data_IF_736275401965
#
_entry.id   IF_736275401965
#
_cell.length_a   1.000
_cell.length_b   1.000
_cell.length_c   1.000
_cell.angle_alpha   90.00
_cell.angle_beta   90.00
_cell.angle_gamma   90.00
#
_symmetry.space_group_name_H-M   'P 1'
#
loop_
_entity.id
_entity.type
_entity.pdbx_description
1 polymer ?
#
# COMPACT_ATOMS: atom_id res chain seq x y z
N UNK A 1 -10.70 5.46 6.18
CA UNK A 1 -9.13 4.27 6.04
C UNK A 1 -7.88 5.18 5.88
N UNK A 2 -6.88 4.08 6.07
CA UNK A 2 -5.49 4.78 6.43
C UNK A 2 -4.43 3.75 5.94
N UNK A 3 -3.61 4.14 5.27
CA UNK A 3 -2.65 3.12 4.62
C UNK A 3 -1.47 3.42 4.88
N UNK A 4 -0.21 2.26 5.44
CA UNK A 4 0.95 2.30 5.75
C UNK A 4 1.21 1.90 4.08
N UNK A 5 2.28 2.40 3.53
CA UNK A 5 3.34 2.03 2.60
C UNK A 5 4.92 1.70 2.40
N UNK A 6 4.99 0.65 2.99
CA UNK A 6 6.39 0.27 3.14
C UNK A 6 6.72 0.09 2.00
N UNK A 7 7.75 0.63 1.04
CA UNK A 7 8.82 0.75 0.04
C UNK A 7 9.91 0.05 0.56
N UNK A 8 10.93 -1.14 -0.42
CA UNK A 8 12.31 -1.47 0.06
C UNK A 8 12.79 -2.07 -1.04
N UNK A 9 14.20 -2.13 -0.88
CA UNK A 9 14.67 -3.51 -1.92
C UNK A 9 15.36 -4.39 -1.15
N UNK A 10 15.19 -5.92 -1.70
CA UNK A 10 15.40 -6.66 -0.75
C UNK A 10 16.77 -7.22 -0.83
N UNK A 11 17.50 -7.64 0.19
CA UNK A 11 18.86 -7.91 -0.21
C UNK A 11 18.81 -9.44 -1.39
N UNK A 12 19.78 -9.41 -1.80
CA UNK A 12 19.89 -10.78 -2.86
C UNK A 12 19.87 -12.29 -2.19
N UNK A 13 18.84 -12.90 -2.79
CA UNK A 13 18.65 -14.17 -2.30
C UNK A 13 17.45 -14.07 -0.79
N UNK A 14 17.65 -12.96 -0.32
CA UNK A 14 16.28 -12.80 0.68
C UNK A 14 14.81 -13.04 0.83
N UNK A 15 14.66 -13.02 -0.48
CA UNK A 15 13.11 -12.82 -1.11
C UNK A 15 12.32 -14.52 0.02
N UNK A 16 12.53 -14.92 0.01
CA UNK A 16 12.16 -16.11 0.75
C UNK A 16 12.34 -16.01 2.09
N UNK A 17 13.12 -15.17 3.06
CA UNK A 17 13.49 -15.56 4.16
C UNK A 17 12.39 -14.12 4.18
N UNK A 18 11.89 -13.02 3.81
CA UNK A 18 11.78 -11.98 4.04
C UNK A 18 9.69 -12.17 3.96
N UNK A 19 9.41 -13.07 2.75
CA UNK A 19 8.07 -13.84 2.61
C UNK A 19 7.75 -14.84 3.79
N UNK A 20 8.42 -15.18 4.68
CA UNK A 20 8.66 -16.28 5.48
C UNK A 20 8.26 -14.98 7.36
N UNK A 21 9.04 -13.87 7.34
CA UNK A 21 9.45 -13.47 8.62
C UNK A 21 7.85 -12.16 8.42
N UNK A 22 7.57 -11.81 6.85
CA UNK A 22 5.94 -11.27 6.79
C UNK A 22 5.27 -11.57 7.17
N UNK A 23 5.11 -13.35 7.01
CA UNK A 23 3.86 -13.85 6.94
C UNK A 23 3.87 -14.23 8.51
N UNK A 24 4.87 -14.30 9.05
CA UNK A 24 4.81 -13.95 11.08
C UNK A 24 4.50 -12.78 11.49
N UNK A 25 4.69 -11.64 11.09
CA UNK A 25 4.05 -10.83 11.05
C UNK A 25 3.17 -10.33 11.13
N UNK A 26 2.59 -10.60 9.80
CA UNK A 26 1.05 -10.47 9.13
C UNK A 26 0.04 -11.47 10.53
N UNK A 27 0.34 -12.28 10.88
CA UNK A 27 -0.11 -13.32 11.84
C UNK A 27 -0.24 -12.94 13.16
N UNK A 28 1.07 -12.55 14.01
CA UNK A 28 1.36 -11.91 15.07
C UNK A 28 0.65 -10.39 14.90
N UNK A 29 0.33 -9.92 14.49
CA UNK A 29 -0.34 -8.30 14.11
C UNK A 29 -2.26 -8.95 14.08
N UNK A 30 -2.74 -9.96 13.88
CA UNK A 30 -3.83 -10.29 13.68
C UNK A 30 -4.20 -10.88 14.96
N UNK A 31 -3.13 -11.84 15.72
CA UNK A 31 -3.35 -12.12 17.11
C UNK A 31 -3.60 -10.93 18.13
N UNK A 32 -2.63 -9.79 17.59
CA UNK A 32 -2.98 -8.53 18.70
C UNK A 32 -4.47 -7.96 18.77
N UNK A 33 -5.17 -8.34 17.52
CA UNK A 33 -6.25 -7.88 17.51
C UNK A 33 -6.08 -6.38 16.17
N UNK A 34 -5.11 -6.34 15.34
CA UNK A 34 -4.26 -5.25 14.42
C UNK A 34 -4.99 -5.30 13.59
N UNK A 35 -6.72 -5.24 12.83
CA UNK A 35 -7.00 -5.23 11.55
C UNK A 35 -6.95 -4.38 10.96
N UNK A 36 -6.17 -5.25 9.91
CA UNK A 36 -5.33 -4.95 8.62
C UNK A 36 -5.31 -5.45 7.19
N UNK A 37 -5.94 -4.86 6.28
CA UNK A 37 -5.53 -5.99 4.91
C UNK A 37 -4.53 -5.68 4.39
N UNK A 38 -3.71 -6.20 4.31
CA UNK A 38 -2.12 -6.54 4.75
C UNK A 38 -1.85 -6.87 2.82
N UNK A 39 -0.89 -6.63 2.23
CA UNK A 39 -0.62 -7.62 0.85
C UNK A 39 1.22 -7.02 0.90
N UNK A 40 1.66 -7.83 0.04
CA UNK A 40 3.03 -7.63 -0.07
C UNK A 40 3.44 -7.92 -1.83
N UNK A 41 3.88 -6.81 -2.53
CA UNK A 41 3.78 -7.31 -3.75
C UNK A 41 5.08 -7.23 -4.11
N UNK A 42 5.76 -7.86 -4.99
CA UNK A 42 6.95 -8.04 -5.85
C UNK A 42 6.91 -7.00 -7.17
N UNK A 43 7.78 -6.06 -7.39
CA UNK A 43 7.80 -5.50 -8.43
C UNK A 43 8.11 -6.31 -9.51
N UNK A 44 7.23 -6.13 -10.59
CA UNK A 44 7.43 -6.74 -12.22
C UNK A 44 8.17 -5.70 -12.94
N UNK A 45 8.43 -4.13 -12.49
CA UNK A 45 9.00 -2.93 -13.54
C UNK A 45 10.21 -2.59 -12.58
N UNK A 46 11.27 -1.94 -12.78
CA UNK A 46 12.28 -1.40 -12.17
C UNK A 46 13.42 -1.89 -11.62
N UNK A 47 13.92 -1.94 -10.01
CA UNK A 47 14.85 -2.76 -9.60
C UNK A 47 14.17 -4.37 -9.63
N UNK A 48 14.52 -5.47 -9.72
CA UNK A 48 13.96 -6.41 -9.80
C UNK A 48 13.91 -7.29 -8.54
N UNK A 49 14.21 -6.90 -7.66
CA UNK A 49 13.97 -7.05 -6.33
C UNK A 49 13.48 -5.81 -5.34
N UNK A 50 12.74 -5.02 -6.00
CA UNK A 50 12.29 -3.88 -5.17
C UNK A 50 10.43 -4.54 -4.72
N UNK A 51 10.47 -4.61 -3.35
CA UNK A 51 9.10 -5.07 -3.00
C UNK A 51 8.33 -3.98 -2.39
N UNK A 52 6.86 -3.60 -1.81
CA UNK A 52 6.34 -2.88 -1.17
C UNK A 52 5.35 -3.95 -0.65
N UNK A 53 5.00 -3.28 0.65
CA UNK A 53 4.61 -3.32 2.01
C UNK A 53 2.98 -2.58 1.94
N UNK A 54 1.86 -3.09 1.72
CA UNK A 54 0.79 -2.12 2.11
C UNK A 54 0.06 -3.13 2.66
N UNK A 55 -0.62 -1.62 3.85
CA UNK A 55 -1.40 -1.93 5.18
C UNK A 55 -2.47 -1.43 4.74
N UNK A 56 -3.80 -1.39 4.92
CA UNK A 56 -4.99 -0.47 4.70
C UNK A 56 -5.74 -0.83 6.11
N UNK A 57 -6.04 0.46 6.88
CA UNK A 57 -6.78 0.58 8.16
C UNK A 57 -8.07 1.20 8.36
N UNK A 58 -9.09 0.67 8.60
CA UNK A 58 -10.04 1.10 8.77
C UNK A 58 -10.09 2.87 9.42
N UNK A 59 -9.50 3.11 10.58
CA UNK A 59 -9.38 3.65 11.49
C UNK A 59 -7.70 4.37 11.70
N UNK A 60 -7.66 5.38 12.60
CA UNK A 60 -6.54 6.34 12.46
C UNK A 60 -5.60 5.34 14.07
N UNK A 61 -6.60 5.23 14.54
CA UNK A 61 -6.51 4.49 15.67
C UNK A 61 -5.99 3.51 15.71
N UNK A 62 -6.11 2.31 14.91
CA UNK A 62 -5.91 1.04 14.47
C UNK A 62 -4.39 1.14 14.06
N UNK A 63 -3.90 1.78 13.19
CA UNK A 63 -2.66 2.36 12.60
C UNK A 63 -1.79 3.01 14.12
N UNK A 64 -1.88 3.62 14.57
CA UNK A 64 -1.02 4.07 16.19
C UNK A 64 -1.26 2.81 16.99
N UNK A 65 -2.26 2.14 17.06
CA UNK A 65 -2.09 0.50 17.74
C UNK A 65 -0.84 -0.02 17.45
N UNK A 66 -0.63 -0.12 15.95
CA UNK A 66 0.07 -0.77 15.64
C UNK A 66 1.54 -0.42 15.90
N UNK A 67 1.57 1.25 15.66
CA UNK A 67 3.01 1.57 16.05
C UNK A 67 3.23 2.17 17.58
N UNK A 68 2.45 2.32 18.60
CA UNK A 68 2.39 2.00 19.96
C UNK A 68 3.36 0.40 20.29
N UNK A 69 2.55 -0.61 19.60
CA UNK A 69 3.04 -1.88 19.67
C UNK A 69 4.28 -2.35 19.35
N UNK A 70 4.61 -1.65 17.98
CA UNK A 70 6.19 -1.77 17.39
C UNK A 70 6.89 -1.07 18.85
N UNK A 71 6.78 -0.18 19.42
CA UNK A 71 7.61 0.88 20.53
C UNK A 71 7.67 -0.08 21.99
N UNK A 72 6.20 -0.31 22.68
CA UNK A 72 5.91 -0.83 23.64
C UNK A 72 6.41 -2.47 23.71
N UNK A 73 6.44 -3.17 22.48
CA UNK A 73 6.58 -4.80 23.00
C UNK A 73 7.79 -5.24 22.26
N UNK A 74 8.50 -5.44 22.61
CA UNK A 74 9.87 -6.05 22.30
C UNK A 74 9.79 -7.39 21.86
N UNK A 75 8.82 -7.91 21.75
CA UNK A 75 8.62 -9.28 20.80
C UNK A 75 8.08 -8.95 19.32
N UNK A 76 7.03 -7.83 19.48
CA UNK A 76 6.65 -7.28 18.16
C UNK A 76 7.10 -6.58 17.27
N UNK A 77 8.18 -5.73 18.32
CA UNK A 77 9.06 -4.78 17.25
C UNK A 77 10.40 -5.55 16.91
N UNK A 78 10.70 -6.54 17.20
CA UNK A 78 11.54 -8.10 16.89
C UNK A 78 11.18 -8.43 15.82
N UNK A 79 9.56 -8.93 15.64
CA UNK A 79 9.05 -9.09 14.42
C UNK A 79 8.79 -8.43 13.41
N UNK A 80 8.70 -7.34 13.48
CA UNK A 80 8.77 -6.13 12.40
C UNK A 80 10.32 -5.79 11.97
N UNK A 81 10.86 -5.91 13.50
CA UNK A 81 12.85 -5.08 12.73
C UNK A 81 13.01 -6.65 12.06
N UNK A 82 12.75 -7.84 12.06
CA UNK A 82 12.94 -9.19 10.78
C UNK A 82 12.47 -9.10 9.66
N UNK A 83 11.97 -8.60 9.76
CA UNK A 83 11.14 -8.00 8.16
C UNK A 83 11.95 -6.83 7.09
N UNK A 84 12.84 -6.01 8.11
CA UNK A 84 13.28 -5.19 7.20
C UNK A 84 14.80 -5.00 7.46
N UNK A 85 14.73 -6.81 8.41
CA UNK A 85 16.54 -7.17 8.03
C UNK A 85 17.04 -7.32 6.63
N UNK A 86 15.60 -7.77 5.99
CA UNK A 86 15.83 -8.32 4.86
C UNK A 86 16.15 -7.50 3.77
N UNK A 87 15.86 -6.02 4.34
CA UNK A 87 15.80 -4.65 2.98
C UNK A 87 17.27 -4.38 3.17
N UNK A 88 17.55 -3.61 2.04
CA UNK A 88 19.15 -3.25 2.08
C UNK A 88 18.76 -2.06 2.63
N UNK A 89 19.66 -1.39 3.96
CA UNK A 89 19.78 -0.09 4.32
C UNK A 89 19.90 0.56 3.83
N UNK A 90 18.79 2.17 4.22
CA UNK A 90 18.97 3.45 3.50
C UNK A 90 17.92 3.49 2.02
N UNK A 91 17.58 2.05 1.60
CA UNK A 91 16.71 1.99 0.79
C UNK A 91 15.38 1.51 1.24
N UNK A 92 14.92 1.73 2.11
CA UNK A 92 13.85 1.76 2.25
C UNK A 92 12.75 2.56 3.27
N UNK A 93 11.61 2.90 2.38
CA UNK A 93 10.76 3.95 2.83
C UNK A 93 9.54 3.87 3.12
N UNK A 94 9.13 4.49 4.44
CA UNK A 94 7.61 4.29 4.75
C UNK A 94 6.88 5.27 4.69
N UNK A 95 5.71 5.56 4.47
CA UNK A 95 4.42 6.62 4.58
C UNK A 95 3.34 6.23 4.59
N UNK A 96 2.39 6.89 5.59
CA UNK A 96 0.91 7.00 5.85
C UNK A 96 0.30 7.46 5.30
N UNK A 97 -0.65 7.34 4.54
CA UNK A 97 -1.97 8.09 3.81
C UNK A 97 -3.26 7.60 3.87
N UNK A 98 -4.06 8.62 3.69
CA UNK A 98 -5.31 8.87 4.14
C UNK A 98 -6.29 8.61 2.98
N UNK A 99 -7.37 7.46 2.73
CA UNK A 99 -7.66 7.90 1.63
C UNK A 99 -8.49 8.72 1.22
N UNK A 100 -9.13 9.01 0.03
CA UNK A 100 -8.97 10.31 -0.47
C UNK A 100 -9.88 9.91 -1.95
N UNK A 101 -10.08 8.70 -1.87
CA UNK A 101 -11.16 8.47 -3.33
C UNK A 101 -10.76 6.71 -3.65
N UNK A 102 -11.69 6.23 -3.94
CA UNK A 102 -11.81 4.77 -4.47
C UNK A 102 -13.21 4.34 -4.73
N UNK A 103 -13.05 3.67 -6.57
CA UNK A 103 -14.23 3.52 -7.29
C UNK A 103 -14.68 2.83 -6.77
N UNK A 104 -15.24 2.03 -5.74
CA UNK A 104 -16.09 1.49 -4.99
C UNK A 104 -16.86 1.90 -4.08
N UNK A 105 -16.53 3.15 -3.69
CA UNK A 105 -17.52 4.14 -2.68
C UNK A 105 -16.42 3.60 -1.73
N UNK A 106 -16.74 4.01 -0.14
CA UNK A 106 -16.66 4.21 0.86
C UNK A 106 -16.61 2.21 1.34
N UNK A 107 -15.72 2.25 1.00
CA UNK A 107 -15.49 0.59 1.80
C UNK A 107 -14.68 0.65 3.45
N UNK A 108 -14.67 -0.67 4.03
CA UNK A 108 -13.83 -0.68 4.80
C UNK A 108 -12.71 -1.56 4.55
N UNK A 109 -11.68 -1.54 4.97
CA UNK A 109 -10.39 -2.54 5.30
C UNK A 109 -10.85 -4.38 5.32
N UNK A 110 -11.95 -4.84 6.00
CA UNK A 110 -12.09 -5.52 6.25
C UNK A 110 -13.14 -6.92 4.96
N UNK A 111 -13.95 -5.17 4.33
CA UNK A 111 -14.75 -5.58 3.54
C UNK A 111 -14.33 -5.59 1.86
N UNK A 112 -13.03 -4.45 1.64
CA UNK A 112 -11.88 -4.90 0.98
C UNK A 112 -11.73 -6.13 0.79
N UNK A 113 -11.83 -6.81 -0.52
CA UNK A 113 -11.50 -8.24 -1.15
C UNK A 113 -10.50 -8.44 -0.75
N UNK A 114 -9.93 -10.00 -1.04
CA UNK A 114 -8.15 -10.36 -1.35
C UNK A 114 -7.64 -9.57 -2.06
N UNK A 115 -6.79 -8.98 -1.96
CA UNK A 115 -6.07 -8.44 -3.47
C UNK A 115 -5.93 -8.90 -4.31
N UNK A 116 -6.04 -7.88 -5.44
CA UNK A 116 -5.98 -8.93 -7.00
C UNK A 116 -4.63 -9.14 -7.07
N UNK A 117 -4.39 -9.56 -8.29
CA UNK A 117 -3.37 -10.56 -8.90
C UNK A 117 -1.71 -9.68 -9.19
N UNK A 118 -2.42 -8.28 -9.98
CA UNK A 118 -1.34 -7.54 -10.06
C UNK A 118 -1.78 -5.93 -9.21
N UNK A 119 -0.74 -4.78 -9.27
CA UNK A 119 -0.60 -4.08 -8.87
C UNK A 119 -0.06 -2.72 -9.80
N UNK A 120 -0.98 -1.65 -10.13
CA UNK A 120 -0.29 -0.54 -10.27
C UNK A 120 -0.21 -0.01 -9.16
N UNK A 121 1.17 0.50 -8.67
CA UNK A 121 1.55 1.91 -7.67
C UNK A 121 1.79 2.84 -8.47
N UNK A 122 1.59 4.27 -8.64
CA UNK A 122 2.00 5.36 -8.72
C UNK A 122 2.09 6.66 -7.40
N UNK A 123 3.19 6.96 -7.29
CA UNK A 123 3.59 7.59 -5.88
C UNK A 123 4.24 9.22 -6.84
N UNK A 124 3.71 10.04 -6.35
CA UNK A 124 4.31 11.55 -6.89
C UNK A 124 4.09 12.56 -5.83
N UNK A 125 4.10 13.90 -5.80
CA UNK A 125 4.00 14.49 -5.39
C UNK A 125 3.07 15.55 -5.85
N UNK A 126 1.81 16.47 -5.03
CA UNK A 126 1.15 17.00 -6.31
C UNK A 126 1.90 18.48 -6.18
N UNK A 127 1.30 19.50 -6.67
CA UNK A 127 1.40 21.16 -6.38
C UNK A 127 0.97 21.65 -5.00
N UNK A 128 1.40 22.80 -4.20
CA UNK A 128 1.04 23.11 -3.19
C UNK A 128 -0.24 23.76 -3.27
N UNK A 129 -1.90 23.17 -2.76
CA UNK A 129 -2.60 24.29 -2.57
C UNK A 129 -3.53 23.39 -4.12
N UNK A 130 -3.07 22.46 -4.29
CA UNK A 130 -3.81 21.48 -5.41
C UNK A 130 -3.91 20.14 -5.37
N UNK A 131 -3.72 19.72 -3.98
CA UNK A 131 -4.18 18.49 -4.14
C UNK A 131 -5.87 18.24 -4.09
N UNK A 132 -6.47 18.75 -3.97
CA UNK A 132 -8.06 19.09 -3.92
C UNK A 132 -8.02 18.72 -5.14
N UNK A 133 -8.11 19.69 -6.42
CA UNK A 133 -7.88 19.47 -7.68
C UNK A 133 -7.29 18.48 -8.24
N UNK A 134 -6.54 17.76 -8.13
CA UNK A 134 -5.81 16.73 -8.14
C UNK A 134 -6.78 15.55 -8.19
N UNK A 135 -7.20 15.59 -6.89
CA UNK A 135 -7.76 13.98 -6.18
C UNK A 135 -9.25 14.15 -7.23
N UNK A 136 -9.66 15.49 -7.29
CA UNK A 136 -11.50 15.28 -8.21
C UNK A 136 -10.67 15.48 -10.05
N UNK A 137 -9.94 15.43 -10.35
CA UNK A 137 -9.66 14.86 -11.90
C UNK A 137 -9.13 13.93 -11.71
N UNK A 138 -8.34 13.30 -10.91
CA UNK A 138 -8.03 11.83 -11.17
C UNK A 138 -9.23 11.11 -10.92
N UNK A 139 -9.92 11.37 -9.79
CA UNK A 139 -11.28 10.68 -9.70
C UNK A 139 -12.44 10.65 -10.73
N UNK A 140 -12.42 11.39 -11.58
CA UNK A 140 -13.10 11.49 -12.87
C UNK A 140 -12.27 10.64 -14.10
N UNK A 141 -11.34 11.05 -14.18
CA UNK A 141 -10.79 9.96 -15.01
C UNK A 141 -10.44 8.47 -14.71
N UNK A 142 -10.25 8.02 -13.24
CA UNK A 142 -10.45 6.53 -13.28
C UNK A 142 -11.64 6.49 -13.20
N UNK A 143 -13.00 6.79 -12.81
CA UNK A 143 -14.35 6.72 -13.28
C UNK A 143 -14.62 6.38 -14.77
N UNK A 144 -14.14 7.34 -15.24
CA UNK A 144 -14.37 6.96 -17.13
C UNK A 144 -13.51 5.90 -17.38
N UNK A 145 -12.23 5.54 -17.06
CA UNK A 145 -11.60 4.60 -17.35
C UNK A 145 -12.55 3.24 -16.78
N UNK A 146 -13.02 2.78 -15.59
CA UNK A 146 -14.04 1.91 -15.18
C UNK A 146 -15.47 2.01 -16.24
N UNK A 147 -15.94 3.09 -16.48
CA UNK A 147 -17.27 2.97 -17.77
C UNK A 147 -16.34 2.72 -18.76
N UNK A 148 -15.35 2.48 -19.03
CA UNK A 148 -15.21 1.64 -20.48
C UNK A 148 -14.75 0.43 -20.31
N UNK A 149 -15.09 0.00 -19.06
CA UNK A 149 -14.81 -1.82 -19.21
C UNK A 149 -13.17 -2.14 -18.21
N UNK A 150 -12.88 -1.36 -18.23
CA UNK A 150 -11.25 -1.85 -17.50
C UNK A 150 -11.91 -1.94 -15.95
N UNK A 151 -11.78 -3.37 -15.72
CA UNK A 151 -11.82 -3.84 -14.68
C UNK A 151 -10.68 -3.84 -13.54
N UNK A 152 -10.82 -2.95 -12.97
CA UNK A 152 -9.71 -2.48 -11.52
C UNK A 152 -10.37 -1.84 -10.38
N UNK A 153 -10.42 -2.46 -9.22
CA UNK A 153 -10.20 -1.47 -8.21
C UNK A 153 -9.35 -0.38 -7.74
N UNK A 154 -9.82 0.79 -7.96
CA UNK A 154 -8.77 1.69 -8.19
C UNK A 154 -8.96 3.08 -7.04
N UNK A 155 -7.89 3.43 -6.37
CA UNK A 155 -7.81 4.39 -5.20
C UNK A 155 -7.11 5.08 -5.05
N UNK A 156 -7.12 6.37 -4.68
CA UNK A 156 -6.32 7.85 -4.46
C UNK A 156 -5.71 7.96 -2.90
N UNK A 157 -4.69 8.12 -2.84
CA UNK A 157 -4.73 8.20 -0.99
C UNK A 157 -3.50 9.35 -1.41
N UNK A 158 -3.64 10.35 0.22
CA UNK A 158 -3.37 11.78 0.16
C UNK A 158 -2.17 11.20 1.65
N UNK A 159 -1.03 11.88 1.33
CA UNK A 159 -0.29 11.64 2.34
C UNK A 159 -0.40 12.30 3.68
N UNK A 160 -0.16 12.25 4.98
CA UNK A 160 -0.31 12.36 5.95
C UNK A 160 0.92 12.85 6.52
N UNK A 161 2.12 11.93 6.43
CA UNK A 161 3.58 12.08 6.52
C UNK A 161 4.41 12.39 5.53
N UNK A 162 5.66 13.10 5.92
CA UNK A 162 6.30 13.78 4.96
C UNK A 162 5.97 14.31 3.91
N UNK A 163 5.90 15.48 3.18
CA UNK A 163 5.61 16.44 2.35
C UNK A 163 3.59 16.06 1.95
N UNK A 164 2.96 17.26 2.84
CA UNK A 164 1.65 16.95 2.76
C UNK A 164 0.94 17.17 1.48
N UNK A 165 2.08 16.94 0.52
CA UNK A 165 1.23 17.06 -1.38
C UNK A 165 1.42 15.86 -1.60
N UNK A 166 2.30 14.92 -1.06
CA UNK A 166 2.60 13.31 -1.62
C UNK A 166 1.34 12.51 -1.91
N UNK A 167 0.92 11.59 -2.76
CA UNK A 167 -0.20 10.85 -3.47
C UNK A 167 0.31 9.56 -3.28
N UNK A 168 -0.60 8.97 -3.13
CA UNK A 168 -0.26 6.91 -3.66
C UNK A 168 -1.51 7.09 -4.44
N UNK A 169 -1.40 6.54 -5.90
CA UNK A 169 -2.68 6.04 -6.70
C UNK A 169 -2.37 4.57 -6.62
N UNK A 170 -3.14 3.57 -6.67
CA UNK A 170 -3.56 2.15 -6.92
C UNK A 170 -4.35 1.59 -7.47
N UNK A 171 -4.01 0.72 -8.22
CA UNK A 171 -5.04 -0.11 -9.49
C UNK A 171 -4.94 -1.16 -9.41
N UNK A 172 -5.54 -2.38 -8.94
CA UNK A 172 -5.43 -3.71 -8.47
C UNK A 172 -6.44 -4.31 -9.49
N UNK A 173 -5.10 -5.53 -10.28
CA UNK A 173 -6.01 -6.02 -11.60
C UNK A 173 -5.89 -7.97 -11.45
N UNK A 174 -6.60 -8.19 -11.85
CA UNK A 174 -6.88 -9.90 -11.57
C UNK A 174 -5.99 -10.92 -13.26
N UNK A 175 -5.92 -9.50 -14.44
CA UNK A 175 -5.06 -9.98 -15.23
C UNK A 175 -3.97 -9.00 -15.54
N UNK A 176 -2.66 -9.60 -15.79
CA UNK A 176 -2.01 -8.58 -16.60
C UNK A 176 -2.58 -7.91 -17.90
N UNK A 177 -3.19 -8.51 -18.41
CA UNK A 177 -4.26 -7.30 -19.81
C UNK A 177 -5.02 -6.90 -19.22
N UNK A 178 -5.52 -6.48 -18.52
CA UNK A 178 -6.56 -5.39 -17.67
C UNK A 178 -5.65 -4.57 -17.19
N UNK A 179 -4.31 -4.61 -16.84
CA UNK A 179 -3.46 -3.86 -16.16
C UNK A 179 -2.52 -2.77 -17.22
N UNK A 180 -2.37 -3.71 -18.53
CA UNK A 180 -1.83 -3.02 -19.99
C UNK A 180 -2.49 -1.81 -20.70
N UNK A 181 -4.35 -2.71 -20.39
CA UNK A 181 -5.53 -1.98 -21.07
C UNK A 181 -5.71 -0.40 -20.07
N UNK A 182 -5.29 -0.51 -19.02
CA UNK A 182 -5.32 0.67 -17.78
C UNK A 182 -4.10 1.78 -18.13
N UNK A 183 -2.91 0.98 -18.91
CA UNK A 183 -2.04 1.69 -19.00
C UNK A 183 -1.65 2.29 -20.60
N UNK A 184 -2.51 1.76 -21.44
CA UNK A 184 -2.99 1.82 -22.37
C UNK A 184 -4.07 3.56 -22.84
N UNK A 185 -4.80 3.68 -21.92
CA UNK A 185 -5.99 4.68 -21.81
C UNK A 185 -5.95 5.91 -20.90
#
# INVERSE_FOLDING_TARGET
MYRRLIRGIVERGQTGQLLAAARVAFEHQDNRGIRARTALWAAMTGPTNAISIVMDFNTLEELERLNDLATQDSQFAGIWADVERHLLPGRTDASIHRLSYHSEGLISAEEATAPRRFLRLMTGEVLPGKGREFVLSLSEALRYQNERGVDATTSVWSALSGGTNAIAIAGEFDSMAELERFDDL
#
